data_IF_584177464883
#
_entry.id   IF_584177464883
#
_cell.length_a   1.000
_cell.length_b   1.000
_cell.length_c   1.000
_cell.angle_alpha   90.00
_cell.angle_beta   90.00
_cell.angle_gamma   90.00
#
_symmetry.space_group_name_H-M   'P 1'
#
loop_
_entity.id
_entity.type
_entity.pdbx_description
1 polymer ?
#
# COMPACT_ATOMS: atom_id res chain seq x y z
N UNK A 1 -17.50 -8.63 -0.06
CA UNK A 1 -18.35 -7.93 -0.51
C UNK A 1 -17.94 -6.43 0.23
N UNK A 2 -17.78 -4.93 -0.04
CA UNK A 2 -17.71 -4.19 0.60
C UNK A 2 -18.14 -3.33 0.92
N UNK A 3 -18.54 -2.46 1.33
CA UNK A 3 -19.95 -1.81 1.33
C UNK A 3 -18.84 -0.05 1.16
N UNK A 4 -18.90 0.72 0.38
CA UNK A 4 -18.59 1.97 -0.41
C UNK A 4 -19.14 2.84 0.98
N UNK A 5 -18.70 4.16 1.07
CA UNK A 5 -18.93 5.42 1.89
C UNK A 5 -20.39 5.90 1.32
N UNK A 6 -21.12 5.42 0.16
CA UNK A 6 -22.57 5.85 -0.18
C UNK A 6 -23.59 4.45 0.52
N UNK A 7 -23.37 3.46 0.92
CA UNK A 7 -23.65 2.27 1.54
C UNK A 7 -23.76 0.95 0.32
N UNK A 8 -23.12 0.89 -0.93
CA UNK A 8 -23.20 0.48 -1.98
C UNK A 8 -22.31 -0.98 -1.82
N UNK A 9 -22.61 -1.77 -2.04
CA UNK A 9 -21.99 -3.56 -1.60
C UNK A 9 -21.10 -3.34 -2.79
N UNK A 10 -20.18 -2.92 -2.94
CA UNK A 10 -19.34 -3.60 -3.98
C UNK A 10 -19.04 -4.67 -4.39
N UNK A 11 -19.01 -5.47 -5.35
CA UNK A 11 -18.59 -7.03 -5.37
C UNK A 11 -17.58 -7.00 -6.56
N UNK A 12 -17.86 -6.39 -7.33
CA UNK A 12 -16.45 -5.94 -8.63
C UNK A 12 -15.52 -4.65 -8.33
N UNK A 13 -14.21 -4.75 -8.71
CA UNK A 13 -13.12 -3.77 -8.01
C UNK A 13 -13.67 -2.30 -9.03
N UNK A 14 -12.83 -1.30 -9.54
CA UNK A 14 -12.79 -0.27 -9.91
C UNK A 14 -13.44 -0.86 -11.84
N UNK A 15 -13.57 0.03 -12.15
CA UNK A 15 -14.26 -0.11 -13.80
C UNK A 15 -13.05 -0.60 -14.92
N UNK A 16 -13.46 -1.93 -15.45
CA UNK A 16 -12.36 -1.81 -16.29
C UNK A 16 -11.24 -3.14 -15.71
N UNK A 17 -11.24 -3.26 -14.51
CA UNK A 17 -10.90 -4.50 -13.96
C UNK A 17 -10.93 -5.83 -14.51
N UNK A 18 -12.63 -6.38 -14.59
CA UNK A 18 -12.90 -7.29 -15.37
C UNK A 18 -11.84 -7.56 -16.90
N UNK A 19 -11.96 -6.77 -17.75
CA UNK A 19 -11.67 -6.39 -18.79
C UNK A 19 -9.87 -6.03 -19.08
N UNK A 20 -9.06 -5.86 -18.12
CA UNK A 20 -7.77 -5.93 -18.02
C UNK A 20 -7.27 -7.67 -18.38
N UNK A 21 -6.36 -7.57 -19.29
CA UNK A 21 -5.93 -8.79 -19.38
C UNK A 21 -4.71 -8.87 -19.03
N UNK A 22 -4.04 -8.42 -17.80
CA UNK A 22 -2.82 -8.66 -17.43
C UNK A 22 -2.63 -9.25 -16.31
N UNK A 23 -1.36 -9.25 -15.35
CA UNK A 23 -1.56 -9.52 -13.90
C UNK A 23 -2.59 -8.75 -12.74
N UNK A 24 -3.20 -9.01 -12.38
CA UNK A 24 -3.78 -8.14 -11.41
C UNK A 24 -4.15 -8.23 -10.28
N UNK A 25 -4.32 -8.02 -9.09
CA UNK A 25 -5.39 -8.28 -7.43
C UNK A 25 -5.80 -7.73 -6.86
N UNK A 26 -6.75 -7.71 -6.38
CA UNK A 26 -7.97 -6.82 -5.75
C UNK A 26 -7.81 -6.82 -4.27
N UNK A 27 -7.75 -6.11 -3.13
CA UNK A 27 -7.45 -6.41 -1.78
C UNK A 27 -8.89 -5.27 -1.15
N UNK A 28 -8.80 -6.12 -0.03
CA UNK A 28 -10.34 -5.80 0.97
C UNK A 28 -10.40 -5.17 2.04
N UNK A 29 -10.08 -3.84 1.71
CA UNK A 29 -10.52 -2.90 3.42
C UNK A 29 -10.43 -1.77 3.38
N UNK A 30 -11.19 -1.02 4.91
CA UNK A 30 -11.07 0.12 4.48
C UNK A 30 -9.34 0.98 5.17
N UNK A 31 -9.91 2.79 4.88
CA UNK A 31 -8.16 3.00 4.96
C UNK A 31 -8.32 3.16 6.60
N UNK A 32 -8.41 2.50 7.42
CA UNK A 32 -8.36 2.85 8.97
C UNK A 32 -7.03 1.41 9.57
N UNK A 33 -6.47 1.89 10.71
CA UNK A 33 -5.47 0.71 11.48
C UNK A 33 -6.25 0.51 12.47
N UNK A 34 -7.37 0.46 12.98
CA UNK A 34 -8.16 -0.29 14.41
C UNK A 34 -9.60 -0.74 13.30
N UNK A 35 -9.75 -1.82 13.93
CA UNK A 35 -11.06 -2.32 13.78
C UNK A 35 -12.00 -1.37 13.94
N UNK A 36 -13.61 -1.72 13.93
CA UNK A 36 -14.73 -1.29 14.49
C UNK A 36 -16.23 -1.87 13.75
N UNK A 37 -17.13 -0.91 14.21
CA UNK A 37 -18.67 -1.45 13.53
C UNK A 37 -18.50 -0.82 11.91
N UNK A 38 -18.39 -2.05 11.37
CA UNK A 38 -19.02 -1.82 9.74
C UNK A 38 -16.94 -1.49 9.34
N UNK A 39 -16.04 -1.16 10.01
CA UNK A 39 -14.74 -0.98 9.96
C UNK A 39 -14.04 -2.26 9.73
N UNK A 40 -13.75 -2.75 8.37
CA UNK A 40 -12.94 -3.53 8.08
C UNK A 40 -11.10 -2.87 7.99
N UNK A 41 -9.90 -3.49 8.65
CA UNK A 41 -9.04 -3.13 8.30
C UNK A 41 -7.96 -4.44 7.79
N UNK A 42 -7.23 -3.71 6.91
CA UNK A 42 -5.89 -5.02 6.29
C UNK A 42 -5.27 -5.65 7.40
N UNK A 43 -5.30 -6.95 7.13
CA UNK A 43 -4.92 -8.36 7.86
C UNK A 43 -3.60 -8.99 7.19
N UNK A 44 -2.87 -9.25 7.71
CA UNK A 44 -2.05 -10.30 7.46
C UNK A 44 -2.34 -10.77 5.91
N UNK A 45 -2.86 -11.85 5.90
CA UNK A 45 -3.01 -12.75 4.82
C UNK A 45 -3.09 -11.91 3.54
N UNK A 46 -3.88 -10.42 3.38
CA UNK A 46 -4.14 -9.59 2.62
C UNK A 46 -2.68 -9.48 1.94
N UNK A 47 -1.94 -8.42 3.26
CA UNK A 47 -0.42 -8.25 2.85
C UNK A 47 0.72 -9.19 2.13
N UNK A 48 0.28 -10.16 2.50
CA UNK A 48 0.75 -11.58 2.40
C UNK A 48 0.70 -11.62 1.01
N UNK A 49 -0.79 -11.88 0.15
CA UNK A 49 -1.46 -12.20 -0.99
C UNK A 49 -0.97 -10.86 -1.71
N UNK A 50 -0.48 -9.59 -1.68
CA UNK A 50 0.38 -8.99 -2.11
C UNK A 50 1.60 -9.22 -2.78
N UNK A 51 2.45 -9.67 -1.35
CA UNK A 51 3.70 -9.90 -1.55
C UNK A 51 4.12 -11.13 -2.50
N UNK A 52 3.17 -11.98 -2.25
CA UNK A 52 3.14 -13.56 -3.26
C UNK A 52 2.85 -13.48 -4.55
N UNK A 53 2.15 -12.43 -4.74
CA UNK A 53 1.27 -11.96 -5.92
C UNK A 53 2.32 -11.26 -6.74
N UNK A 54 3.38 -10.22 -6.17
CA UNK A 54 4.53 -9.45 -6.79
C UNK A 54 5.63 -10.36 -7.15
N UNK A 55 5.74 -11.00 -6.17
CA UNK A 55 6.61 -12.50 -6.76
C UNK A 55 6.20 -13.24 -7.94
N UNK A 56 5.15 -13.22 -7.76
CA UNK A 56 4.35 -14.17 -9.12
C UNK A 56 4.87 -13.25 -10.80
N UNK A 57 4.50 -12.03 -10.65
CA UNK A 57 4.53 -11.06 -11.69
C UNK A 57 5.76 -11.83 -12.62
N UNK A 58 5.84 -11.80 -13.96
CA UNK A 58 7.17 -12.28 -14.52
C UNK A 58 7.68 -10.95 -14.73
N UNK A 59 8.97 -10.94 -14.11
CA UNK A 59 9.65 -10.04 -13.82
C UNK A 59 9.75 -8.98 -15.24
N UNK A 60 8.97 -8.06 -15.41
CA UNK A 60 8.82 -7.41 -16.86
C UNK A 60 9.63 -6.99 -17.70
N UNK A 61 9.60 -7.08 -19.39
CA UNK A 61 10.40 -6.88 -19.95
C UNK A 61 10.79 -5.00 -19.12
N UNK A 62 12.44 -4.62 -19.34
CA UNK A 62 12.41 -3.18 -19.22
C UNK A 62 11.73 -2.21 -19.85
N UNK A 63 10.83 -1.29 -19.05
CA UNK A 63 9.73 -0.38 -19.14
C UNK A 63 8.41 -0.19 -19.22
N UNK A 64 8.14 -1.88 -18.37
CA UNK A 64 6.72 -2.01 -17.58
C UNK A 64 6.39 -1.53 -16.55
N UNK A 65 5.24 -1.00 -16.32
CA UNK A 65 4.35 -0.66 -15.01
C UNK A 65 3.56 -1.15 -14.06
N UNK A 66 3.70 -1.18 -12.94
CA UNK A 66 2.33 -1.44 -12.04
C UNK A 66 1.70 -0.27 -11.51
N UNK A 67 0.72 -0.31 -11.43
CA UNK A 67 -0.31 0.55 -10.76
C UNK A 67 -1.11 0.32 -9.88
N UNK A 68 -0.88 1.20 -8.40
CA UNK A 68 -1.46 0.86 -7.16
C UNK A 68 -1.94 1.59 -7.04
N UNK A 69 -3.43 1.58 -6.83
CA UNK A 69 -4.72 2.61 -6.84
C UNK A 69 -5.70 1.91 -5.62
N UNK A 70 -6.22 2.98 -5.41
CA UNK A 70 -6.97 3.15 -4.02
C UNK A 70 -8.61 3.62 -4.12
N UNK A 71 -9.16 4.26 -3.56
CA UNK A 71 -10.37 5.48 -3.52
C UNK A 71 -9.50 7.00 -3.97
N UNK A 72 -8.96 7.19 -2.93
CA UNK A 72 -8.26 8.62 -3.25
C UNK A 72 -6.55 8.87 -3.57
N UNK A 73 -5.99 7.42 -3.78
CA UNK A 73 -4.90 7.71 -3.74
C UNK A 73 -3.58 7.52 -3.07
N UNK A 74 -3.99 7.81 -1.48
CA UNK A 74 -3.07 8.77 -0.71
C UNK A 74 -2.46 7.52 0.30
N UNK A 75 -3.75 6.69 1.20
CA UNK A 75 -3.00 5.89 2.29
C UNK A 75 -2.38 4.68 1.50
N UNK A 76 -3.78 4.02 1.51
CA UNK A 76 -4.05 2.28 1.31
C UNK A 76 -2.86 1.84 -0.01
N UNK A 77 -2.78 2.21 -0.93
CA UNK A 77 -2.28 2.07 -2.54
C UNK A 77 -0.86 2.68 -1.94
N UNK A 78 -0.45 3.72 -1.40
CA UNK A 78 0.94 4.40 -1.53
C UNK A 78 1.76 3.11 -0.29
N UNK A 79 1.26 2.80 0.60
CA UNK A 79 1.33 1.35 1.63
C UNK A 79 1.49 0.48 0.92
N UNK A 80 0.71 0.00 0.16
CA UNK A 80 0.87 -1.56 -0.70
C UNK A 80 1.89 -1.32 -1.67
N UNK A 81 2.00 0.16 -2.36
CA UNK A 81 3.40 0.42 -3.25
C UNK A 81 4.74 0.28 -2.56
N UNK A 82 4.68 0.69 -1.21
CA UNK A 82 5.83 0.39 -0.33
C UNK A 82 6.25 -0.78 -0.18
N UNK A 83 5.06 -1.68 0.47
CA UNK A 83 5.22 -2.56 0.70
C UNK A 83 6.06 -4.33 -0.66
N UNK A 84 5.19 -3.64 -1.31
CA UNK A 84 5.42 -4.12 -2.43
C UNK A 84 7.39 -3.72 -3.11
N UNK A 85 7.65 -2.46 -3.03
CA UNK A 85 8.69 -2.02 -3.23
C UNK A 85 9.77 -2.27 -2.29
N UNK A 86 9.58 -2.87 -1.44
CA UNK A 86 10.17 -2.79 -0.02
C UNK A 86 10.93 -4.64 -0.49
N UNK A 87 9.66 -5.18 -0.76
CA UNK A 87 9.86 -6.66 -1.02
C UNK A 87 10.66 -7.22 -2.30
N UNK A 88 10.93 -6.25 -3.05
CA UNK A 88 12.19 -6.42 -4.10
C UNK A 88 13.49 -5.75 -3.93
N UNK A 89 13.57 -4.35 -3.54
CA UNK A 89 14.66 -3.75 -2.86
C UNK A 89 15.75 -4.56 -2.04
N UNK A 90 15.36 -5.11 -0.84
CA UNK A 90 15.45 -6.37 -0.37
C UNK A 90 16.15 -5.25 1.30
N UNK A 91 16.69 -5.90 2.08
CA UNK A 91 16.53 -5.15 3.45
C UNK A 91 18.07 -4.09 3.24
N UNK A 92 17.79 -2.97 4.04
CA UNK A 92 18.52 -1.32 4.21
C UNK A 92 18.31 -0.52 2.89
N UNK A 93 17.19 -0.57 2.04
CA UNK A 93 16.41 0.16 0.95
C UNK A 93 15.58 0.73 1.57
N UNK A 94 14.50 0.45 2.81
CA UNK A 94 13.19 0.94 3.66
C UNK A 94 13.13 2.59 3.23
N UNK A 95 14.24 3.27 3.70
CA UNK A 95 14.24 5.01 3.83
C UNK A 95 13.78 5.17 1.83
N UNK A 96 14.74 4.93 1.27
CA UNK A 96 14.53 5.08 -0.77
C UNK A 96 13.61 4.47 -0.85
N UNK A 97 13.32 3.71 -0.16
CA UNK A 97 11.78 2.91 -0.83
C UNK A 97 10.50 3.85 -0.71
N UNK A 98 10.72 4.84 0.29
CA UNK A 98 9.74 5.90 1.03
C UNK A 98 9.79 7.24 0.17
N UNK A 99 11.17 7.32 -0.12
CA UNK A 99 11.13 8.35 -0.44
C UNK A 99 10.66 8.33 -2.55
N UNK A 100 11.08 6.89 -2.94
CA UNK A 100 10.71 7.04 -4.10
C UNK A 100 9.49 6.95 -4.59
N UNK A 101 8.29 6.37 -3.46
CA UNK A 101 6.99 6.53 -3.73
C UNK A 101 6.64 7.97 -3.44
N UNK A 102 6.71 8.76 -2.46
CA UNK A 102 6.65 10.04 -1.81
C UNK A 102 6.89 11.05 -3.13
N UNK A 103 8.32 11.27 -3.73
CA UNK A 103 8.72 11.51 -5.45
C UNK A 103 7.62 11.16 -6.38
N UNK A 104 7.32 10.02 -6.36
CA UNK A 104 6.04 9.30 -7.46
C UNK A 104 4.97 10.05 -7.53
N UNK A 105 4.38 10.66 -5.98
CA UNK A 105 3.14 11.16 -5.20
C UNK A 105 3.51 11.45 -4.12
N UNK A 106 3.59 12.85 -4.52
CA UNK A 106 3.66 14.01 -3.10
C UNK A 106 2.30 14.07 -2.44
N UNK A 107 1.06 13.68 -2.43
CA UNK A 107 0.26 13.01 -1.77
C UNK A 107 -0.03 11.75 -1.02
N UNK A 108 1.31 11.08 -0.87
CA UNK A 108 1.38 9.83 0.00
C UNK A 108 1.20 10.00 1.35
N UNK A 109 0.17 9.28 2.20
CA UNK A 109 0.59 9.21 3.46
C UNK A 109 -0.03 8.04 3.61
N UNK A 110 1.22 6.82 4.17
CA UNK A 110 1.42 5.65 3.71
C UNK A 110 0.08 5.19 5.35
N UNK A 111 -0.25 4.35 4.76
CA UNK A 111 -1.31 3.56 5.89
C UNK A 111 -0.47 2.80 6.67
N UNK A 112 -0.81 2.78 8.52
CA UNK A 112 0.46 2.51 8.97
C UNK A 112 0.37 1.41 9.84
N UNK A 113 -0.89 0.61 9.47
CA UNK A 113 -1.25 -0.69 9.97
C UNK A 113 -0.38 -1.66 8.32
N UNK A 114 -0.88 -1.81 7.31
CA UNK A 114 -0.53 -2.19 6.29
C UNK A 114 1.37 -2.33 6.15
N UNK A 115 1.58 -0.44 6.53
CA UNK A 115 3.29 -1.17 6.44
C UNK A 115 3.78 -2.12 7.70
N UNK A 116 3.31 -1.71 9.15
CA UNK A 116 3.53 -2.53 9.69
C UNK A 116 3.46 -3.73 9.61
N UNK A 117 2.31 -4.09 9.03
CA UNK A 117 1.99 -5.82 8.42
C UNK A 117 3.11 -6.68 7.29
N UNK A 118 3.52 -5.42 6.32
CA UNK A 118 4.70 -5.36 5.69
C UNK A 118 5.79 -5.79 6.08
N UNK A 119 6.40 -5.33 6.89
CA UNK A 119 7.96 -5.28 7.98
C UNK A 119 8.00 -6.38 8.43
N UNK A 120 6.54 -6.85 9.17
CA UNK A 120 6.61 -8.05 10.48
C UNK A 120 6.85 -9.22 8.68
N UNK A 121 6.04 -9.47 7.81
CA UNK A 121 6.26 -10.59 6.74
C UNK A 121 7.63 -10.39 6.17
N UNK A 122 7.86 -9.16 6.19
CA UNK A 122 9.91 -8.95 5.39
C UNK A 122 10.20 -8.88 6.03
N UNK A 123 10.56 -9.55 7.56
CA UNK A 123 11.50 -9.62 8.83
C UNK A 123 12.14 -8.48 8.88
N UNK A 124 11.58 -7.33 8.68
CA UNK A 124 12.16 -6.03 8.57
C UNK A 124 12.25 -5.75 10.01
N UNK A 125 12.30 -6.28 11.32
CA UNK A 125 12.20 -5.72 12.86
C UNK A 125 12.50 -3.90 13.18
N UNK A 126 10.82 -3.56 12.31
CA UNK A 126 9.96 -2.42 12.27
C UNK A 126 10.49 -1.75 11.91
N UNK A 127 12.39 -1.79 11.14
CA UNK A 127 12.97 -0.89 10.30
C UNK A 127 12.32 0.07 8.90
N UNK A 128 11.43 -0.59 8.33
CA UNK A 128 10.65 -0.07 7.34
C UNK A 128 9.13 0.81 7.64
N UNK A 129 8.87 0.46 9.10
CA UNK A 129 7.36 0.82 10.01
C UNK A 129 8.15 2.30 10.55
N UNK A 130 9.70 2.00 11.07
CA UNK A 130 9.82 3.06 11.40
C UNK A 130 10.73 4.53 10.48
N UNK A 131 11.06 3.54 9.25
CA UNK A 131 11.46 4.84 8.10
C UNK A 131 10.06 5.95 7.67
N UNK A 132 8.88 5.20 7.41
CA UNK A 132 7.60 6.23 7.25
C UNK A 132 7.63 6.87 8.59
N UNK A 133 7.81 6.68 9.67
CA UNK A 133 7.44 7.09 11.32
C UNK A 133 8.38 8.78 10.64
N UNK A 134 9.33 7.91 10.87
CA UNK A 134 10.85 9.53 10.75
C UNK A 134 10.13 10.30 9.73
N UNK A 135 9.97 10.12 8.21
CA UNK A 135 9.03 10.08 6.79
C UNK A 135 8.07 11.27 7.53
N UNK A 136 6.85 10.57 7.95
CA UNK A 136 6.16 11.49 8.57
C UNK A 136 6.28 12.46 9.30
N UNK A 137 7.00 12.51 10.64
CA UNK A 137 7.70 13.68 11.19
C UNK A 137 8.50 14.95 10.31
N UNK A 138 8.99 14.36 9.48
CA UNK A 138 9.96 15.33 8.72
C UNK A 138 8.85 16.20 7.78
N UNK A 139 7.60 15.52 7.32
CA UNK A 139 6.89 16.18 6.19
C UNK A 139 6.04 17.47 7.25
N UNK A 140 5.67 16.46 8.79
CA UNK A 140 4.67 17.65 9.33
C UNK A 140 5.68 18.80 9.44
N UNK A 141 7.11 18.41 10.08
CA UNK A 141 7.92 19.68 10.70
C UNK A 141 8.26 20.66 9.14
N UNK A 142 8.05 20.24 7.60
CA UNK A 142 7.64 21.37 6.71
C UNK A 142 6.65 22.06 6.80
N UNK A 143 5.38 21.22 7.21
CA UNK A 143 4.33 22.34 7.30
C UNK A 143 3.31 21.80 5.74
N UNK A 144 3.80 20.54 5.74
CA UNK A 144 3.34 20.03 4.20
C UNK A 144 1.72 19.31 4.44
N UNK A 145 2.20 18.95 5.58
CA UNK A 145 0.52 18.21 6.12
C UNK A 145 0.46 18.79 7.33
N UNK A 146 -1.23 19.11 7.62
CA UNK A 146 -1.52 19.85 8.99
C UNK A 146 -2.17 19.06 9.26
N UNK A 147 -2.55 17.31 9.49
CA UNK A 147 -3.48 16.66 10.09
C UNK A 147 -3.62 16.24 11.03
#
# INVERSE_FOLDING_TARGET
>A
AWVNSHGKVRTQPCLGYDEFQGHKIALSFDDATVEGQNITVATKADVKRLIEWGDNIPFPREGSTILFHCHAGIARSAACALVFLASHSGKGYERQCVDEIFEGRPEAWFNDLIVWLGDELLGREQVLHNAVQDWKTEQKALGIYTF
#
